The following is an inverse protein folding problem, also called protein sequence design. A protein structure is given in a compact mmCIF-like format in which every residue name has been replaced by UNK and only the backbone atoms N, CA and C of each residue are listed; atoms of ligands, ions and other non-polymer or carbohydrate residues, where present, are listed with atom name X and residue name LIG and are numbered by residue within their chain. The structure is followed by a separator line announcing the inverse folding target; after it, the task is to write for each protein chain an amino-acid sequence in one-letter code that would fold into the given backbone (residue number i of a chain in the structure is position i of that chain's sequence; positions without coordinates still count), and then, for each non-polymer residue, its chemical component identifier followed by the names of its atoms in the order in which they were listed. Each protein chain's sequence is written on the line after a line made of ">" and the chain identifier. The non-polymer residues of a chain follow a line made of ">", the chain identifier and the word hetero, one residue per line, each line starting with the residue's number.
data_IF_719463507221
#
_entry.id   IF_719463507221
#
_cell.length_a   1.000
_cell.length_b   1.000
_cell.length_c   1.000
_cell.angle_alpha   90.00
_cell.angle_beta   90.00
_cell.angle_gamma   90.00
#
_symmetry.space_group_name_H-M   'P 1'
#
loop_
_entity.id
_entity.type
_entity.pdbx_description
1 polymer ?
#
# COMPACT_ATOMS: atom_id res chain seq x y z
N UNK A 1 15.24 8.05 1.05
CA UNK A 1 15.26 7.28 2.98
C UNK A 1 15.17 5.69 2.76
N UNK A 2 15.89 5.06 3.61
CA UNK A 2 16.31 3.61 3.68
C UNK A 2 15.15 2.57 4.36
N UNK A 3 14.42 2.53 3.15
CA UNK A 3 12.96 1.54 3.48
C UNK A 3 13.11 0.55 2.87
N UNK A 4 12.83 -0.60 3.18
CA UNK A 4 12.09 -2.07 2.83
C UNK A 4 10.89 -1.64 1.48
N UNK A 5 11.43 -1.96 0.28
CA UNK A 5 10.94 -1.88 -0.76
C UNK A 5 10.64 -3.30 -1.34
N UNK A 6 9.16 -3.51 -2.27
CA UNK A 6 9.10 -4.84 -2.69
C UNK A 6 8.79 -4.12 -4.33
N UNK A 7 8.32 -4.98 -5.65
CA UNK A 7 7.86 -4.33 -6.64
C UNK A 7 6.41 -5.72 -6.48
N UNK A 8 5.97 -5.02 -7.74
CA UNK A 8 4.43 -5.36 -8.19
C UNK A 8 4.49 -7.00 -8.59
N UNK A 9 5.80 -7.82 -9.03
CA UNK A 9 5.84 -9.26 -8.82
C UNK A 9 5.92 -9.52 -7.53
N UNK A 10 6.37 -8.89 -6.98
CA UNK A 10 6.20 -9.71 -4.95
C UNK A 10 5.31 -9.45 -4.25
N UNK A 11 4.37 -7.88 -4.59
CA UNK A 11 3.54 -7.52 -3.86
C UNK A 11 2.40 -8.64 -4.48
N UNK A 12 2.17 -9.32 -5.60
CA UNK A 12 1.11 -10.46 -6.18
C UNK A 12 1.62 -12.14 -5.61
N UNK A 13 2.57 -12.12 -5.27
CA UNK A 13 2.97 -13.61 -4.55
C UNK A 13 2.98 -12.97 -3.12
N UNK A 14 2.84 -12.45 -2.33
CA UNK A 14 2.72 -12.15 -0.87
C UNK A 14 0.81 -12.05 -0.81
N UNK A 15 0.59 -11.38 -1.93
CA UNK A 15 -1.14 -10.97 -1.32
C UNK A 15 -2.10 -12.50 -2.00
N UNK A 16 -1.09 -13.25 -2.79
CA UNK A 16 -1.58 -14.65 -2.86
C UNK A 16 -1.49 -15.77 -1.45
N UNK A 17 -0.61 -15.32 -0.83
CA UNK A 17 -0.22 -16.59 0.14
C UNK A 17 -0.82 -15.88 1.34
N UNK A 18 -1.45 -14.47 1.41
CA UNK A 18 -2.01 -13.93 3.21
C UNK A 18 -1.09 -13.64 3.39
N UNK A 19 0.43 -12.83 3.00
CA UNK A 19 1.36 -12.85 3.71
C UNK A 19 1.21 -11.05 3.67
N UNK A 20 0.67 -10.42 4.30
CA UNK A 20 1.07 -9.04 4.67
C UNK A 20 -0.81 -8.49 4.35
N UNK A 21 -0.72 -7.29 4.67
CA UNK A 21 -2.01 -5.90 4.37
C UNK A 21 -1.56 -4.89 3.77
N UNK A 22 -2.31 -4.93 2.54
CA UNK A 22 -2.08 -4.01 1.46
C UNK A 22 -2.84 -2.45 2.34
N UNK A 23 -1.59 -1.43 2.34
CA UNK A 23 -2.15 -0.24 2.90
C UNK A 23 -2.41 0.61 1.70
N UNK A 24 -3.55 1.23 0.68
CA UNK A 24 -3.38 2.11 -0.33
C UNK A 24 -3.25 3.51 0.24
N UNK A 25 -2.53 4.71 0.30
CA UNK A 25 -2.46 5.74 0.91
C UNK A 25 -2.85 6.99 0.28
N UNK A 26 -3.10 6.39 -1.24
CA UNK A 26 -3.84 7.79 -2.33
C UNK A 26 -5.16 8.17 -1.77
N UNK A 27 -5.75 9.27 -2.57
CA UNK A 27 -6.90 9.61 -2.44
C UNK A 27 -7.83 9.04 -2.94
N UNK A 28 -9.24 9.16 -1.68
CA UNK A 28 -10.40 8.61 -2.29
C UNK A 28 -11.03 8.61 -3.91
N UNK A 29 -10.63 9.47 -4.79
CA UNK A 29 -11.41 9.80 -5.69
C UNK A 29 -9.84 8.67 -6.70
N UNK A 30 -8.64 8.88 -6.41
CA UNK A 30 -7.73 7.70 -6.97
C UNK A 30 -8.23 6.38 -6.87
N UNK A 31 -8.66 5.79 -5.48
CA UNK A 31 -9.11 4.57 -5.40
C UNK A 31 -10.22 4.35 -5.81
N UNK A 32 -11.13 5.15 -6.58
CA UNK A 32 -12.49 5.27 -6.93
C UNK A 32 -12.07 4.93 -8.61
N UNK A 33 -10.90 5.83 -9.18
CA UNK A 33 -10.82 5.18 -10.45
C UNK A 33 -10.26 3.60 -10.52
N UNK A 34 -9.62 3.34 -9.29
CA UNK A 34 -8.40 1.65 -9.78
C UNK A 34 -7.87 1.81 -8.91
N UNK A 35 -8.03 0.55 -7.75
CA UNK A 35 -7.62 0.05 -6.58
C UNK A 35 -7.14 -1.19 -6.65
N UNK A 36 -6.20 -2.25 -5.93
CA UNK A 36 -6.42 -3.78 -5.64
C UNK A 36 -7.24 -3.98 -4.99
N UNK A 37 -8.48 -5.02 -4.68
CA UNK A 37 -9.13 -5.51 -4.05
C UNK A 37 -8.39 -6.45 -2.89
N UNK A 38 -9.14 -5.64 -2.05
CA UNK A 38 -8.49 -6.57 -0.37
C UNK A 38 -7.41 -5.40 0.47
N UNK A 39 -6.97 -4.27 0.01
CA UNK A 39 -6.68 -3.15 0.05
C UNK A 39 -7.47 -2.11 0.62
N UNK A 40 -7.15 -1.70 2.17
CA UNK A 40 -7.01 -0.86 3.21
C UNK A 40 -7.09 0.53 2.78
N UNK A 41 -7.75 1.67 1.98
CA UNK A 41 -7.95 2.80 2.55
C UNK A 41 -7.60 3.91 3.24
N UNK A 42 -6.24 4.44 3.87
CA UNK A 42 -6.04 4.97 4.72
C UNK A 42 -5.09 6.07 3.99
N UNK A 43 -5.68 7.37 3.97
CA UNK A 43 -5.10 8.40 2.49
C UNK A 43 -3.49 9.21 3.45
N UNK A 44 -2.95 9.95 3.40
CA UNK A 44 -1.68 9.97 3.83
C UNK A 44 -1.68 10.53 5.08
N UNK A 45 -2.86 11.61 4.36
CA UNK A 45 -2.85 12.62 5.40
C UNK A 45 -3.42 12.51 6.98
N UNK A 46 -4.27 11.36 6.27
CA UNK A 46 -5.00 10.73 7.85
C UNK A 46 -4.21 9.78 8.47
N UNK A 47 -3.36 9.54 8.03
CA UNK A 47 -2.14 8.49 8.54
C UNK A 47 -1.72 8.05 10.20
N UNK A 48 -1.12 9.73 10.00
CA UNK A 48 -1.05 9.92 11.25
C UNK A 48 -2.05 9.50 12.95
N UNK A 49 -3.23 9.78 12.16
CA UNK A 49 -4.57 9.57 12.88
C UNK A 49 -5.17 8.34 13.24
N UNK A 50 -4.61 7.39 11.68
CA UNK A 50 -5.26 6.57 12.11
C UNK A 50 -4.29 5.01 12.08
N UNK A 51 -2.98 5.36 12.14
CA UNK A 51 -2.27 4.76 12.33
C UNK A 51 -2.57 2.97 13.89
N UNK A 52 -2.78 3.46 14.56
CA UNK A 52 -3.30 2.72 15.37
C UNK A 52 -4.10 1.61 15.40
N UNK A 53 -5.08 1.48 14.07
CA UNK A 53 -6.64 1.39 13.29
C UNK A 53 -5.80 -0.03 12.41
N UNK A 54 -4.30 0.03 12.13
CA UNK A 54 -3.71 -0.72 11.39
C UNK A 54 -2.66 -2.27 11.90
N UNK A 55 -3.02 -3.15 11.95
CA UNK A 55 -2.38 -4.27 12.17
C UNK A 55 -1.10 -4.39 12.80
N UNK A 56 -0.18 -4.48 14.33
CA UNK A 56 0.88 -4.58 14.13
C UNK A 56 1.50 -6.17 14.17
N UNK A 57 0.72 -6.50 14.25
CA UNK A 57 1.71 -8.18 13.90
C UNK A 57 1.65 -8.98 12.86
N UNK A 58 1.33 -8.55 11.99
CA UNK A 58 1.70 -8.37 10.36
C UNK A 58 2.86 -7.12 9.70
N UNK A 59 2.96 -8.30 8.42
CA UNK A 59 3.61 -7.13 7.65
C UNK A 59 2.82 -6.03 7.10
N UNK A 60 3.21 -5.08 6.70
CA UNK A 60 1.74 -3.74 6.11
C UNK A 60 2.58 -3.67 4.67
N UNK A 61 1.99 -3.60 3.32
CA UNK A 61 2.43 -3.62 1.91
C UNK A 61 2.05 -1.78 1.73
N UNK A 62 2.68 -1.18 1.47
CA UNK A 62 2.14 -0.31 1.52
C UNK A 62 2.62 0.94 -0.11
N UNK A 63 1.11 1.10 -0.35
CA UNK A 63 1.18 1.32 -2.30
C UNK A 63 0.39 2.95 -1.98
N UNK A 64 0.97 3.61 -3.18
CA UNK A 64 0.29 4.73 -3.92
C UNK A 64 0.41 4.94 -5.76
N UNK A 65 0.13 6.04 -6.20
CA UNK A 65 0.30 6.44 -7.39
C UNK A 65 1.44 5.57 -8.02
N UNK A 66 2.78 5.85 -7.40
CA UNK A 66 4.12 5.83 -8.44
C UNK A 66 5.17 4.92 -7.09
N UNK A 67 4.66 5.08 -5.49
CA UNK A 67 5.65 4.71 -5.04
C UNK A 67 6.24 5.72 -3.88
N UNK A 68 6.17 7.25 -4.65
CA UNK A 68 6.55 8.62 -3.58
C UNK A 68 5.41 8.72 -2.32
N UNK A 69 4.53 8.68 -2.14
CA UNK A 69 3.85 8.97 -0.93
C UNK A 69 3.70 7.95 -0.32
N UNK A 70 3.83 6.29 -1.02
CA UNK A 70 3.97 5.40 -0.34
C UNK A 70 5.31 5.12 0.57
N UNK A 71 6.27 5.67 -0.19
CA UNK A 71 7.56 5.44 0.34
C UNK A 71 7.78 6.57 1.98
N UNK A 72 7.19 7.66 2.16
CA UNK A 72 6.93 8.33 3.27
C UNK A 72 6.31 7.96 4.22
N UNK A 73 4.71 7.10 3.70
CA UNK A 73 3.89 6.64 4.82
C UNK A 73 5.06 5.54 5.40
N UNK A 74 5.69 4.64 4.38
CA UNK A 74 6.63 3.62 4.63
C UNK A 74 7.68 3.96 5.90
N UNK A 75 8.33 4.99 5.90
CA UNK A 75 9.21 5.94 6.55
C UNK A 75 8.37 5.91 7.48
N UNK A 76 7.09 6.60 8.12
CA UNK A 76 6.69 6.80 9.37
C UNK A 76 6.08 5.65 10.00
N UNK A 77 5.56 4.56 9.63
CA UNK A 77 5.36 3.34 9.84
C UNK A 77 6.15 3.04 10.45
N UNK A 78 7.49 2.52 9.42
CA UNK A 78 9.05 1.72 10.24
C UNK A 78 9.05 2.56 11.54
N UNK A 79 9.59 3.96 11.42
CA UNK A 79 9.75 4.82 12.46
C UNK A 79 8.96 4.38 13.91
N UNK A 80 7.36 4.05 13.70
CA UNK A 80 6.30 3.61 14.52
C UNK A 80 6.59 1.99 14.98
N UNK A 81 7.81 1.94 14.40
CA UNK A 81 7.51 -0.36 15.57
C UNK A 81 6.92 -0.85 14.19
N UNK A 82 5.77 -0.69 13.00
CA UNK A 82 5.24 -1.51 11.76
C UNK A 82 6.57 -2.18 11.52
N UNK A 83 6.42 -3.21 10.71
CA UNK A 83 6.61 -4.05 9.79
C UNK A 83 6.09 -3.52 8.37
N UNK A 84 7.00 -2.67 7.67
CA UNK A 84 6.25 -2.11 6.65
C UNK A 84 7.02 -2.11 5.42
N UNK A 85 6.55 -2.16 3.81
CA UNK A 85 7.67 -1.99 2.84
C UNK A 85 6.94 -1.01 2.12
N UNK A 86 7.67 -0.44 1.22
CA UNK A 86 7.16 0.29 0.03
C UNK A 86 6.39 -0.23 -1.31
N UNK A 87 5.73 -0.53 -2.08
CA UNK A 87 5.61 -1.09 -3.09
C UNK A 87 6.27 -0.08 -4.04
N UNK A 88 7.52 -0.73 -4.62
CA UNK A 88 7.73 0.61 -6.02
C UNK A 88 7.30 0.16 -6.79
N UNK A 89 6.86 1.70 -8.18
CA UNK A 89 6.36 1.79 -8.77
C UNK A 89 4.87 2.02 -8.79
N UNK A 90 4.16 1.32 -7.59
CA UNK A 90 3.10 1.97 -6.89
C UNK A 90 1.58 1.20 -8.15
N UNK A 91 0.78 1.54 -8.32
CA UNK A 91 -0.71 1.41 -8.92
C UNK A 91 0.05 1.31 -10.50
N UNK A 92 0.81 2.35 -11.05
CA UNK A 92 1.29 2.65 -12.35
C UNK A 92 1.86 1.50 -12.65
N UNK A 93 2.32 0.84 -11.94
CA UNK A 93 3.74 -0.60 -12.00
C UNK A 93 2.50 -1.55 -12.57
N UNK A 94 1.70 -1.69 -11.19
CA UNK A 94 0.63 -2.78 -11.38
C UNK A 94 -0.65 -2.79 -12.54
N UNK A 95 -0.80 -1.71 -12.96
CA UNK A 95 -1.71 -1.76 -13.81
C UNK A 95 -0.84 -1.97 -15.37
N UNK A 96 0.14 -1.68 -15.21
CA UNK A 96 1.44 -1.89 -16.34
C UNK A 96 1.44 -3.55 -16.70
N UNK A 97 1.14 -3.95 -15.57
CA UNK A 97 1.58 -5.26 -15.29
C UNK A 97 0.42 -6.50 -15.96
N UNK A 98 -0.58 -5.36 -16.34
CA UNK A 98 -1.94 -6.27 -16.64
C UNK A 98 -2.74 -6.87 -15.52
N UNK A 99 -2.24 -6.77 -14.46
CA UNK A 99 -2.91 -7.39 -12.89
C UNK A 99 -4.34 -6.56 -12.99
N UNK A 100 -5.45 -7.83 -11.74
CA UNK A 100 -6.61 -6.77 -12.11
C UNK A 100 -6.60 -5.84 -11.10
N UNK A 101 -7.60 -4.20 -11.03
CA UNK A 101 -8.20 -4.04 -10.56
C UNK A 101 -9.55 -3.81 -9.87
N UNK A 102 -9.57 -3.32 -9.12
CA UNK A 102 -11.26 -3.32 -8.62
C UNK A 102 -11.67 -1.38 -8.80
N UNK A 103 -12.83 -0.84 -9.18
CA UNK A 103 -13.46 0.36 -9.26
C UNK A 103 -14.25 0.82 -8.89
N UNK A 104 -14.62 2.24 -8.36
CA UNK A 104 -15.47 2.29 -7.39
C UNK A 104 -14.93 2.04 -5.92
N UNK A 105 -16.55 2.60 -5.12
CA UNK A 105 -16.43 2.03 -3.53
C UNK A 105 -16.48 0.94 -2.95
N UNK A 106 -16.87 -0.78 -4.10
CA UNK A 106 -16.47 -1.71 -3.76
C UNK A 106 -14.73 -2.60 -3.22
#
# INVERSE_FOLDING_TARGET
>A
MDIPEIDVDQLAERLDRGDGVLVDVRRPEEWDEAHIEGASLVTLDTLPDRMDELPSSVPLLVICRSGARSAVATHALVGAGYDAANVAGGMLAWIESGRVVARGEG
#
